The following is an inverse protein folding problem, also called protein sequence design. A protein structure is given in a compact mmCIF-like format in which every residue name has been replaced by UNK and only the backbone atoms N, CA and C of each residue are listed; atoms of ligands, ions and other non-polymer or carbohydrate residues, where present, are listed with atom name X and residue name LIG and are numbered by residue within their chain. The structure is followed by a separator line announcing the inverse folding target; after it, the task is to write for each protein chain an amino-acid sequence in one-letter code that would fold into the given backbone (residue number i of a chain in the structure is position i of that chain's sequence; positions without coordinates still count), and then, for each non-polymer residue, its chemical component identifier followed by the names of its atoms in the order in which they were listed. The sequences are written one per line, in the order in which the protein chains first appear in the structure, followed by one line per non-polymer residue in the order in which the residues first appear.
data_IF_745324145159
#
_entry.id   IF_745324145159
#
_cell.length_a   1.000
_cell.length_b   1.000
_cell.length_c   1.000
_cell.angle_alpha   90.00
_cell.angle_beta   90.00
_cell.angle_gamma   90.00
#
_symmetry.space_group_name_H-M   'P 1'
#
loop_
_entity.id
_entity.type
_entity.pdbx_description
1 polymer ?
#
# COMPACT_ATOMS: atom_id res chain seq x y z
N UNK A 1 11.84 7.68 -19.08
CA UNK A 1 10.80 7.30 -19.33
C UNK A 1 9.77 8.41 -19.18
N UNK A 2 9.90 9.17 -19.15
CA UNK A 2 8.94 10.41 -19.17
C UNK A 2 8.33 11.23 -20.28
N UNK A 3 8.78 10.26 -21.17
CA UNK A 3 8.33 10.21 -22.55
C UNK A 3 6.66 9.39 -22.62
N UNK A 4 6.31 8.64 -22.31
CA UNK A 4 5.30 7.90 -22.91
C UNK A 4 3.73 8.73 -21.92
N UNK A 5 4.22 8.61 -21.24
CA UNK A 5 3.01 9.08 -20.19
C UNK A 5 2.66 10.48 -20.97
N UNK A 6 3.61 11.23 -21.00
CA UNK A 6 3.15 12.75 -21.92
C UNK A 6 2.75 12.33 -22.92
N UNK A 7 3.25 11.19 -24.01
CA UNK A 7 2.52 11.02 -25.02
C UNK A 7 1.16 10.41 -25.32
N UNK A 8 0.83 9.68 -23.72
CA UNK A 8 -0.93 9.48 -24.06
C UNK A 8 -1.46 10.63 -23.39
N UNK A 9 -0.96 11.23 -22.67
CA UNK A 9 -2.16 12.52 -22.38
C UNK A 9 -2.15 13.53 -23.32
N UNK A 10 -1.47 13.63 -24.38
CA UNK A 10 -1.44 14.94 -25.72
C UNK A 10 -2.52 14.23 -26.43
N UNK A 11 -3.30 12.76 -26.18
CA UNK A 11 -4.68 12.50 -26.65
C UNK A 11 -5.71 13.08 -26.39
N UNK A 12 -6.69 13.44 -26.94
CA UNK A 12 -8.09 13.87 -26.36
C UNK A 12 -8.62 12.72 -25.63
N UNK A 13 -8.47 11.21 -25.93
CA UNK A 13 -9.16 10.09 -25.15
C UNK A 13 -8.27 10.41 -23.93
N UNK A 14 -6.72 10.22 -23.96
CA UNK A 14 -5.78 10.51 -22.88
C UNK A 14 -6.15 11.42 -21.51
N UNK A 15 -6.49 12.72 -22.04
CA UNK A 15 -6.88 13.83 -21.46
C UNK A 15 -8.28 13.58 -20.18
N UNK A 16 -9.29 13.35 -21.33
CA UNK A 16 -10.68 12.69 -20.57
C UNK A 16 -10.32 11.48 -19.58
N UNK A 17 -9.41 10.48 -20.02
CA UNK A 17 -9.19 9.57 -18.72
C UNK A 17 -8.37 10.37 -17.53
N UNK A 18 -7.68 11.26 -17.57
CA UNK A 18 -6.91 11.58 -16.65
C UNK A 18 -7.95 12.80 -15.57
N UNK A 19 -9.08 13.38 -16.25
CA UNK A 19 -9.86 13.78 -15.67
C UNK A 19 -11.25 12.64 -14.96
N UNK A 20 -11.44 11.94 -15.53
CA UNK A 20 -12.10 10.40 -14.93
C UNK A 20 -11.45 9.78 -13.75
N UNK A 21 -10.32 9.85 -13.78
CA UNK A 21 -9.69 9.29 -12.49
C UNK A 21 -9.85 9.94 -11.43
N UNK A 22 -9.87 11.25 -11.48
CA UNK A 22 -10.08 12.38 -10.25
C UNK A 22 -11.90 12.02 -9.47
N UNK A 23 -12.52 11.48 -10.56
CA UNK A 23 -14.07 11.86 -9.93
C UNK A 23 -14.51 11.38 -8.15
N UNK A 24 -13.99 9.66 -8.10
CA UNK A 24 -13.94 9.64 -7.02
C UNK A 24 -13.14 10.14 -5.44
N UNK A 25 -12.45 10.65 -5.91
CA UNK A 25 -11.82 12.07 -5.29
C UNK A 25 -12.77 12.97 -4.70
N UNK A 26 -13.46 13.80 -5.79
CA UNK A 26 -13.84 14.53 -5.37
C UNK A 26 -15.14 14.24 -5.34
N UNK A 27 -15.95 13.57 -5.59
CA UNK A 27 -16.94 12.78 -4.97
C UNK A 27 -16.95 12.55 -3.33
N UNK A 28 -15.48 11.62 -2.73
CA UNK A 28 -15.65 11.77 -1.49
C UNK A 28 -15.50 13.11 -0.99
N UNK A 29 -14.61 14.29 -1.61
CA UNK A 29 -14.44 15.58 -1.30
C UNK A 29 -15.51 16.48 -0.66
N UNK A 30 -16.73 16.14 -2.06
CA UNK A 30 -18.06 17.05 -2.15
C UNK A 30 -19.02 16.24 -0.66
N UNK A 31 -18.87 15.47 -0.32
CA UNK A 31 -19.28 14.68 1.22
C UNK A 31 -18.97 15.10 2.43
N UNK A 32 -17.51 15.29 2.51
CA UNK A 32 -16.67 16.02 3.21
C UNK A 32 -17.23 17.58 3.59
N UNK A 33 -16.88 18.07 2.15
CA UNK A 33 -17.52 19.37 2.48
C UNK A 33 -18.97 19.97 2.88
N UNK A 34 -19.78 19.19 2.36
CA UNK A 34 -21.60 18.75 2.70
C UNK A 34 -21.44 18.25 4.18
N UNK A 35 -20.87 17.58 4.58
CA UNK A 35 -21.21 17.07 5.91
C UNK A 35 -20.28 17.87 6.97
N UNK A 36 -19.37 18.81 6.45
CA UNK A 36 -19.17 20.31 7.22
C UNK A 36 -20.24 21.14 7.47
N UNK A 37 -20.61 21.59 6.40
CA UNK A 37 -22.02 22.15 6.14
C UNK A 37 -22.95 21.57 6.99
N UNK A 38 -23.48 20.18 7.49
CA UNK A 38 -24.67 20.08 7.98
C UNK A 38 -24.06 19.48 9.43
N UNK A 39 -22.93 19.28 10.00
CA UNK A 39 -22.21 19.49 11.51
C UNK A 39 -22.35 20.55 12.05
N UNK A 40 -21.52 21.73 11.57
CA UNK A 40 -21.63 22.93 12.10
C UNK A 40 -22.26 23.96 12.16
N UNK A 41 -22.79 24.18 10.70
CA UNK A 41 -24.45 24.94 10.94
C UNK A 41 -25.55 24.35 11.00
N UNK A 42 -26.13 22.99 10.40
CA UNK A 42 -27.48 23.00 10.80
C UNK A 42 -27.46 22.20 12.22
N UNK A 43 -26.25 21.35 12.40
CA UNK A 43 -26.34 20.46 13.77
C UNK A 43 -25.73 21.37 15.33
N UNK A 44 -24.44 21.76 15.00
CA UNK A 44 -24.15 22.91 16.40
C UNK A 44 -24.80 24.08 16.21
N UNK A 45 -24.48 24.80 15.04
CA UNK A 45 -25.24 26.45 15.34
C UNK A 45 -26.18 26.80 15.40
N UNK A 46 -27.07 25.99 14.65
CA UNK A 46 -28.32 26.35 14.37
C UNK A 46 -29.53 25.01 15.19
N UNK A 47 -28.78 24.14 15.58
CA UNK A 47 -29.76 23.21 16.66
C UNK A 47 -29.32 23.26 18.32
N UNK A 48 -27.81 23.56 18.20
CA UNK A 48 -27.14 23.16 19.72
C UNK A 48 -27.55 24.31 20.56
N UNK A 49 -28.37 24.22 21.54
CA UNK A 49 -29.00 25.29 22.61
C UNK A 49 -27.66 25.27 24.06
N UNK A 50 -26.92 24.25 23.88
CA UNK A 50 -25.95 23.92 25.00
C UNK A 50 -24.60 24.57 24.53
N UNK A 51 -24.16 25.89 24.48
CA UNK A 51 -23.05 26.71 24.16
C UNK A 51 -21.62 25.80 24.58
N UNK A 52 -21.83 25.51 25.60
CA UNK A 52 -20.53 24.90 26.41
C UNK A 52 -20.21 23.28 25.54
N UNK A 53 -21.60 22.61 25.50
CA UNK A 53 -21.26 21.20 24.64
C UNK A 53 -21.04 21.43 23.06
N UNK A 54 -21.59 22.63 22.59
CA UNK A 54 -21.29 23.12 21.20
C UNK A 54 -20.04 23.20 20.84
N UNK A 55 -19.20 24.25 21.57
CA UNK A 55 -17.62 24.07 21.81
C UNK A 55 -17.03 23.10 21.53
N UNK A 56 -16.99 22.46 22.78
CA UNK A 56 -16.41 21.43 22.62
C UNK A 56 -16.89 19.94 21.66
N UNK A 57 -17.66 20.01 20.73
CA UNK A 57 -18.46 19.36 20.02
C UNK A 57 -17.40 20.07 18.58
N UNK A 58 -17.35 21.34 18.39
CA UNK A 58 -16.70 21.97 17.42
C UNK A 58 -15.12 21.48 17.71
N UNK A 59 -14.76 21.91 18.92
CA UNK A 59 -13.27 21.38 19.00
C UNK A 59 -12.83 20.33 18.26
N UNK A 60 -13.18 19.55 19.56
CA UNK A 60 -13.11 17.85 18.35
C UNK A 60 -13.22 17.49 16.89
N UNK A 61 -14.24 18.17 16.37
CA UNK A 61 -14.86 17.88 14.98
C UNK A 61 -13.65 18.41 14.61
N UNK A 62 -13.42 19.55 14.86
CA UNK A 62 -11.76 20.34 13.55
C UNK A 62 -11.16 19.14 14.33
N UNK A 63 -10.95 19.19 15.17
CA UNK A 63 -8.83 18.15 15.27
C UNK A 63 -9.60 16.63 14.65
N UNK A 64 -10.16 16.04 14.76
CA UNK A 64 -10.70 14.80 13.88
C UNK A 64 -10.78 15.11 11.99
N UNK A 65 -11.22 16.45 11.80
CA UNK A 65 -11.62 16.94 10.50
C UNK A 65 -10.04 17.16 9.83
N UNK A 66 -9.11 17.74 10.47
CA UNK A 66 -8.20 18.17 10.15
C UNK A 66 -6.95 17.22 10.19
N UNK A 67 -7.19 16.24 10.79
CA UNK A 67 -6.15 14.89 11.01
C UNK A 67 -6.48 13.88 9.88
N UNK A 68 -7.98 13.83 9.45
CA UNK A 68 -8.61 13.26 8.51
C UNK A 68 -8.03 13.51 6.93
N UNK A 69 -8.41 15.13 6.68
CA UNK A 69 -7.98 15.74 5.52
C UNK A 69 -6.55 15.51 5.41
N UNK A 70 -5.41 15.69 6.72
CA UNK A 70 -4.15 15.78 6.61
C UNK A 70 -3.80 14.54 5.42
N UNK A 71 -3.89 13.42 6.44
CA UNK A 71 -3.67 12.19 6.13
C UNK A 71 -4.08 11.51 4.63
N UNK A 72 -5.62 12.24 4.09
CA UNK A 72 -6.26 11.61 3.32
C UNK A 72 -5.35 12.40 2.02
N UNK A 73 -4.77 13.96 2.39
CA UNK A 73 -4.12 14.72 1.33
C UNK A 73 -2.75 14.07 1.15
N UNK A 74 -1.89 13.40 2.09
CA UNK A 74 -0.28 13.18 2.42
C UNK A 74 -0.77 11.86 1.19
N UNK A 75 -2.04 11.02 1.65
CA UNK A 75 -2.23 9.56 0.79
C UNK A 75 -2.20 9.99 -0.81
N UNK A 76 -3.02 10.98 -1.32
CA UNK A 76 -3.31 11.50 -2.69
C UNK A 76 -2.33 11.66 -3.60
N UNK A 77 -1.17 12.74 -2.69
CA UNK A 77 -0.12 13.66 -3.00
C UNK A 77 1.17 13.16 -2.82
N UNK A 78 1.18 12.33 -2.47
CA UNK A 78 2.83 11.28 -2.02
C UNK A 78 2.57 11.06 -3.81
N UNK A 79 4.17 10.78 -4.05
CA UNK A 79 4.75 10.13 -5.56
C UNK A 79 4.45 8.99 -5.28
N UNK A 80 3.97 8.37 -5.65
CA UNK A 80 4.46 6.27 -6.08
C UNK A 80 6.05 6.03 -5.72
N UNK A 81 6.87 6.99 -5.93
CA UNK A 81 8.48 6.84 -6.50
C UNK A 81 9.12 6.09 -7.44
N UNK A 82 9.93 6.20 -7.89
CA UNK A 82 10.50 5.87 -9.17
C UNK A 82 11.87 4.66 -8.65
N UNK A 83 11.82 3.71 -9.19
CA UNK A 83 12.55 3.02 -9.44
C UNK A 83 14.21 3.29 -10.15
N UNK A 84 15.38 3.47 -9.65
CA UNK A 84 16.50 3.98 -9.89
C UNK A 84 16.63 3.01 -10.98
N UNK A 85 17.37 4.36 -12.32
CA UNK A 85 18.41 3.63 -13.64
C UNK A 85 19.02 1.80 -13.43
N UNK A 86 19.86 2.12 -12.55
CA UNK A 86 20.33 0.80 -11.90
C UNK A 86 19.58 -0.82 -11.95
N UNK A 87 18.15 -0.41 -12.08
CA UNK A 87 17.60 -1.68 -11.63
C UNK A 87 16.82 -1.92 -13.23
N UNK A 88 17.19 -0.72 -14.28
CA UNK A 88 16.66 -0.72 -15.78
C UNK A 88 17.89 -1.74 -16.58
N UNK A 89 17.57 -2.96 -17.46
CA UNK A 89 18.10 -3.72 -18.17
C UNK A 89 18.67 -2.49 -19.47
N UNK A 90 19.41 -2.75 -19.91
CA UNK A 90 20.11 -1.87 -21.06
C UNK A 90 19.15 -2.60 -22.63
N UNK A 91 18.77 -1.53 -23.00
CA UNK A 91 18.23 -2.09 -23.98
C UNK A 91 18.50 -3.21 -25.40
N UNK A 92 19.85 -3.18 -25.20
CA UNK A 92 20.81 -4.82 -25.99
C UNK A 92 20.69 -5.77 -25.13
N UNK A 93 20.36 -5.62 -23.76
CA UNK A 93 20.31 -7.22 -23.11
C UNK A 93 19.05 -7.50 -23.15
N UNK A 94 17.92 -6.45 -23.29
CA UNK A 94 16.73 -6.39 -23.31
C UNK A 94 16.59 -6.96 -24.62
N UNK A 95 16.62 -6.47 -25.92
CA UNK A 95 16.51 -7.24 -27.05
C UNK A 95 17.10 -9.06 -26.74
N UNK A 96 18.36 -8.76 -26.27
CA UNK A 96 18.47 -10.50 -25.77
C UNK A 96 18.00 -11.38 -25.48
N UNK A 97 17.28 -10.78 -24.70
CA UNK A 97 16.72 -11.28 -23.49
C UNK A 97 15.14 -12.15 -24.10
N UNK A 98 14.74 -11.31 -25.15
CA UNK A 98 13.17 -11.19 -26.32
C UNK A 98 13.57 -12.36 -27.23
N UNK A 99 14.62 -12.13 -27.60
CA UNK A 99 15.32 -13.53 -28.84
C UNK A 99 16.16 -14.65 -28.11
N UNK A 100 16.05 -14.93 -27.06
CA UNK A 100 16.32 -15.94 -26.56
C UNK A 100 15.65 -17.18 -26.84
N UNK A 101 16.18 -18.31 -27.03
CA UNK A 101 15.39 -19.52 -27.89
C UNK A 101 14.80 -20.67 -26.88
N UNK A 102 15.42 -20.27 -25.58
CA UNK A 102 15.03 -21.12 -24.14
C UNK A 102 14.75 -20.21 -23.03
N UNK A 103 14.07 -20.66 -22.52
CA UNK A 103 13.48 -20.02 -21.08
C UNK A 103 14.78 -20.14 -19.84
N UNK A 104 15.54 -21.16 -20.15
CA UNK A 104 16.65 -21.25 -19.23
C UNK A 104 17.80 -20.26 -19.46
N UNK A 105 18.06 -19.83 -20.88
CA UNK A 105 18.75 -18.85 -21.57
C UNK A 105 18.21 -17.66 -20.85
N UNK A 106 17.06 -17.44 -21.06
CA UNK A 106 16.37 -15.79 -20.68
C UNK A 106 16.50 -15.75 -18.64
N UNK A 107 16.51 -16.91 -18.44
CA UNK A 107 16.66 -17.42 -16.78
C UNK A 107 18.35 -16.56 -16.42
N UNK A 108 19.25 -17.32 -17.49
CA UNK A 108 20.67 -16.65 -17.55
C UNK A 108 20.87 -15.85 -16.92
N UNK A 109 20.17 -14.92 -18.62
CA UNK A 109 20.41 -13.31 -18.78
C UNK A 109 19.76 -12.87 -17.62
N UNK A 110 18.52 -12.98 -16.54
CA UNK A 110 18.01 -12.28 -15.80
C UNK A 110 18.44 -12.37 -14.69
N UNK A 111 19.29 -13.51 -14.45
CA UNK A 111 20.26 -13.84 -12.80
C UNK A 111 21.64 -13.38 -13.04
N UNK A 112 22.41 -12.77 -14.76
CA UNK A 112 23.31 -12.38 -14.25
C UNK A 112 23.31 -10.85 -14.13
N UNK A 113 22.57 -10.43 -14.94
CA UNK A 113 21.91 -8.71 -14.32
C UNK A 113 21.92 -8.21 -12.87
N UNK A 114 21.16 -9.52 -12.10
CA UNK A 114 20.22 -9.69 -10.75
C UNK A 114 21.44 -9.74 -9.98
N UNK A 115 22.69 -10.24 -10.45
CA UNK A 115 23.74 -10.61 -9.00
C UNK A 115 23.96 -9.69 -8.38
N UNK A 116 23.86 -8.21 -8.52
CA UNK A 116 24.32 -7.11 -7.71
C UNK A 116 23.28 -6.17 -7.11
N UNK A 117 21.72 -6.78 -7.52
CA UNK A 117 20.78 -6.06 -7.01
C UNK A 117 20.15 -7.30 -6.06
N UNK A 118 19.72 -6.42 -4.93
CA UNK A 118 19.76 -7.05 -3.18
C UNK A 118 17.75 -7.76 -3.77
N UNK A 119 17.88 -9.03 -4.58
CA UNK A 119 16.46 -9.58 -4.80
C UNK A 119 16.56 -10.79 -4.15
N UNK A 120 16.05 -11.42 -3.66
CA UNK A 120 15.23 -12.39 -2.86
C UNK A 120 14.28 -13.11 -3.39
N UNK A 121 13.09 -12.43 -3.56
CA UNK A 121 12.09 -13.21 -4.63
C UNK A 121 12.17 -13.64 -6.04
N UNK A 122 11.73 -14.64 -6.51
CA UNK A 122 11.71 -15.10 -7.59
C UNK A 122 10.06 -15.46 -7.91
N UNK A 123 9.92 -15.87 -9.25
CA UNK A 123 8.67 -16.02 -10.41
C UNK A 123 8.50 -18.00 -9.76
N UNK A 124 7.43 -18.01 -9.58
CA UNK A 124 6.80 -19.54 -9.85
C UNK A 124 7.77 -20.59 -10.52
N UNK A 125 8.32 -20.41 -11.30
CA UNK A 125 9.62 -21.13 -12.17
C UNK A 125 10.84 -20.88 -11.70
N UNK A 126 11.16 -20.09 -10.53
CA UNK A 126 12.51 -19.98 -9.82
C UNK A 126 13.18 -18.53 -10.57
N UNK A 127 12.80 -17.85 -11.72
CA UNK A 127 13.38 -16.98 -12.60
C UNK A 127 13.47 -15.81 -11.69
N UNK A 128 14.00 -14.51 -11.37
CA UNK A 128 13.90 -13.29 -11.49
C UNK A 128 13.00 -12.98 -11.96
N UNK A 129 12.15 -11.94 -10.90
CA UNK A 129 11.02 -11.18 -11.21
C UNK A 129 11.52 -9.92 -12.20
N UNK A 130 10.89 -10.01 -13.45
CA UNK A 130 11.22 -9.18 -14.45
C UNK A 130 10.15 -8.33 -14.97
N UNK A 131 10.27 -7.11 -15.32
CA UNK A 131 9.11 -6.01 -15.99
C UNK A 131 9.26 -6.27 -17.34
N UNK A 132 8.34 -6.50 -18.39
CA UNK A 132 8.23 -6.45 -19.43
C UNK A 132 7.61 -4.87 -19.89
N UNK A 133 7.01 -4.00 -19.23
CA UNK A 133 6.79 -3.02 -19.96
C UNK A 133 7.73 -1.60 -19.12
N UNK A 134 7.92 -2.12 -18.05
CA UNK A 134 8.80 -0.96 -17.74
C UNK A 134 10.94 -1.38 -18.34
N UNK A 135 10.67 -2.39 -18.53
CA UNK A 135 11.96 -3.27 -18.79
C UNK A 135 13.39 -3.06 -17.47
N UNK A 136 12.44 -3.42 -16.45
CA UNK A 136 13.30 -3.18 -15.30
C UNK A 136 13.29 -5.15 -14.49
N UNK A 137 14.95 -5.11 -13.64
CA UNK A 137 14.81 -6.25 -12.40
C UNK A 137 13.44 -5.89 -11.72
N UNK A 138 12.50 -5.85 -11.06
CA UNK A 138 11.71 -5.80 -10.06
C UNK A 138 12.30 -5.71 -8.56
N UNK A 139 12.41 -4.79 -7.70
CA UNK A 139 12.83 -5.11 -6.89
C UNK A 139 11.91 -6.43 -5.58
N UNK A 140 12.05 -6.55 -4.77
CA UNK A 140 11.53 -6.87 -3.64
C UNK A 140 10.16 -6.60 -3.80
N UNK A 141 9.09 -6.96 -3.87
CA UNK A 141 7.71 -6.39 -3.21
C UNK A 141 7.23 -5.39 -4.34
N UNK A 142 8.10 -4.89 -5.23
CA UNK A 142 7.25 -4.42 -6.24
C UNK A 142 6.60 -4.72 -6.99
N UNK A 143 5.21 -4.20 -7.64
CA UNK A 143 4.45 -4.41 -8.51
C UNK A 143 4.27 -3.36 -10.21
N UNK A 144 4.12 -4.24 -10.83
CA UNK A 144 3.92 -3.03 -11.74
C UNK A 144 2.00 -2.77 -12.08
N UNK A 145 2.30 -1.74 -11.96
CA UNK A 145 0.65 -1.05 -11.68
C UNK A 145 0.49 -0.39 -13.29
N UNK A 146 -1.01 -0.96 -14.02
CA UNK A 146 -0.83 -0.55 -15.14
C UNK A 146 -1.67 0.63 -15.10
N UNK A 147 -2.74 1.04 -14.16
CA UNK A 147 -3.26 2.24 -14.05
C UNK A 147 -2.01 3.47 -13.21
N UNK A 148 -1.10 3.40 -12.92
CA UNK A 148 0.06 4.18 -12.21
C UNK A 148 0.91 4.52 -13.48
N UNK A 149 1.30 3.44 -14.62
CA UNK A 149 2.30 2.60 -15.74
C UNK A 149 3.31 2.81 -15.55
N UNK A 150 3.70 2.04 -14.53
CA UNK A 150 5.20 2.34 -13.56
C UNK A 150 5.33 0.70 -12.55
N UNK A 151 6.08 0.00 -12.11
CA UNK A 151 6.45 -0.38 -11.27
C UNK A 151 6.55 0.51 -9.67
N UNK A 152 5.73 -0.29 -8.69
CA UNK A 152 5.62 0.51 -7.76
C UNK A 152 6.39 -0.49 -6.58
N UNK A 153 6.80 0.79 -5.64
CA UNK A 153 7.63 -0.27 -4.75
C UNK A 153 6.92 -0.76 -3.39
N UNK A 154 6.90 -2.36 -2.88
CA UNK A 154 5.76 -2.18 -1.63
C UNK A 154 4.86 -2.19 -2.15
N UNK A 155 4.35 -2.44 -3.40
CA UNK A 155 3.08 -2.53 -3.88
C UNK A 155 1.40 -2.90 -3.43
N UNK A 156 1.14 -1.80 -2.49
CA UNK A 156 -0.36 -2.85 -2.25
C UNK A 156 -1.41 -2.99 -2.80
N UNK A 157 -1.84 -2.30 -3.66
CA UNK A 157 -3.41 -2.32 -4.57
C UNK A 157 -3.01 -0.94 -5.27
N UNK A 158 -3.85 -0.75 -6.07
CA UNK A 158 -4.19 0.57 -6.93
C UNK A 158 -5.50 1.05 -6.02
N UNK A 159 -5.46 2.70 -5.54
CA UNK A 159 -7.04 2.78 -4.66
C UNK A 159 -7.45 4.08 -5.95
N UNK A 160 -8.54 3.84 -6.61
CA UNK A 160 -9.56 4.65 -7.20
C UNK A 160 -9.76 6.14 -5.99
N UNK A 161 -10.14 6.06 -4.75
CA UNK A 161 -10.55 6.70 -4.09
C UNK A 161 -9.46 8.14 -3.46
N UNK A 162 -8.34 7.43 -3.80
CA UNK A 162 -7.02 8.54 -3.58
C UNK A 162 -6.38 8.51 -5.37
N UNK A 163 -6.86 8.09 -6.27
CA UNK A 163 -6.34 8.25 -7.61
C UNK A 163 -5.01 8.48 -7.65
N UNK A 164 -4.27 7.32 -7.14
CA UNK A 164 -3.35 6.98 -6.40
C UNK A 164 -2.32 5.35 -6.16
N UNK A 165 -1.39 4.86 -6.56
CA UNK A 165 -1.27 3.64 -5.88
C UNK A 165 -0.87 3.86 -4.06
N UNK A 166 -1.20 2.79 -3.42
CA UNK A 166 -1.10 2.58 -2.01
C UNK A 166 0.55 1.58 -2.25
N UNK A 167 1.58 1.88 -1.46
CA UNK A 167 2.34 1.79 -1.75
C UNK A 167 4.10 2.32 -0.78
N UNK A 168 5.05 1.91 -0.80
CA UNK A 168 5.78 1.90 0.32
C UNK A 168 6.14 3.30 1.13
N UNK A 169 6.29 4.34 0.09
CA UNK A 169 5.63 5.84 0.59
C UNK A 169 4.93 6.29 0.89
N UNK A 170 4.03 6.33 0.67
CA UNK A 170 2.57 7.01 1.25
C UNK A 170 1.56 5.53 2.26
N UNK A 171 2.25 4.37 1.91
CA UNK A 171 1.38 3.44 3.16
C UNK A 171 0.84 3.71 4.62
N UNK A 172 1.81 3.98 5.07
CA UNK A 172 1.37 4.62 6.42
C UNK A 172 0.51 5.78 6.78
N UNK A 173 0.54 6.42 5.40
CA UNK A 173 -0.84 7.59 5.46
C UNK A 173 -1.83 7.14 5.51
N UNK A 174 -1.86 6.30 4.48
CA UNK A 174 -3.06 5.88 3.91
C UNK A 174 -4.13 4.52 4.84
N UNK A 175 -2.69 3.94 5.86
CA UNK A 175 -3.60 3.52 7.10
C UNK A 175 -4.10 4.32 8.35
N UNK A 176 -3.57 5.25 8.21
CA UNK A 176 -3.66 6.82 9.19
C UNK A 176 -4.98 7.84 8.70
N UNK A 177 -5.20 7.65 7.36
CA UNK A 177 -6.45 7.66 6.77
C UNK A 177 -7.95 7.10 6.90
N UNK A 178 -7.09 5.69 7.18
CA UNK A 178 -8.61 5.23 7.35
C UNK A 178 -8.83 5.08 8.67
N UNK A 179 -7.90 5.22 9.78
CA UNK A 179 -8.54 5.11 10.90
C UNK A 179 -8.67 6.67 11.40
N UNK A 180 -8.67 7.88 10.81
CA UNK A 180 -9.23 8.97 11.09
C UNK A 180 -10.27 9.12 10.43
N UNK A 181 -10.61 8.85 9.57
CA UNK A 181 -11.72 8.39 8.73
C UNK A 181 -12.99 7.86 9.77
N UNK A 182 -12.09 6.62 9.84
CA UNK A 182 -13.30 6.16 10.95
C UNK A 182 -13.49 6.79 12.08
N UNK A 183 -12.51 7.42 12.73
CA UNK A 183 -12.93 8.45 14.16
C UNK A 183 -13.86 9.33 13.58
N UNK A 184 -13.26 10.17 12.90
CA UNK A 184 -14.29 11.42 12.05
C UNK A 184 -15.79 10.73 12.13
N UNK A 185 -15.75 9.49 11.39
CA UNK A 185 -17.36 9.22 10.89
C UNK A 185 -18.12 8.74 12.17
N UNK A 186 -17.73 8.25 13.42
CA UNK A 186 -17.84 7.49 14.50
C UNK A 186 -18.25 8.84 15.68
N UNK A 187 -17.45 9.50 15.59
CA UNK A 187 -17.67 10.74 16.23
C UNK A 187 -18.73 11.75 15.28
N UNK A 188 -18.79 11.77 14.48
CA UNK A 188 -20.05 12.35 14.04
C UNK A 188 -21.21 11.60 14.74
N UNK A 189 -21.63 10.54 13.97
CA UNK A 189 -22.68 9.30 14.03
C UNK A 189 -23.04 9.45 15.90
N UNK A 190 -21.78 9.74 16.55
CA UNK A 190 -22.44 10.02 18.11
C UNK A 190 -22.91 10.97 18.48
N UNK A 191 -21.74 12.39 18.13
CA UNK A 191 -22.32 13.11 18.40
C UNK A 191 -23.79 13.61 17.69
N UNK A 192 -24.01 12.86 16.89
CA UNK A 192 -25.45 12.99 15.67
C UNK A 192 -27.20 12.42 16.32
N UNK A 193 -26.33 11.53 17.37
CA UNK A 193 -27.34 10.31 17.43
C UNK A 193 -28.60 11.23 18.72
N UNK A 194 -28.45 12.06 19.07
CA UNK A 194 -29.30 12.54 20.04
C UNK A 194 -30.30 13.37 19.37
N UNK A 195 -29.97 13.63 18.56
CA UNK A 195 -30.53 14.64 17.47
C UNK A 195 -31.31 13.77 16.36
N UNK A 196 -30.67 12.65 15.89
CA UNK A 196 -31.30 12.21 15.17
C UNK A 196 -32.53 10.79 15.86
N UNK A 197 -32.54 10.79 16.61
CA UNK A 197 -33.67 9.97 17.45
C UNK A 197 -35.05 10.90 17.79
N UNK A 198 -34.45 12.38 18.61
CA UNK A 198 -35.54 13.59 18.66
C UNK A 198 -35.94 13.91 17.11
N UNK A 199 -35.50 13.92 15.95
CA UNK A 199 -35.59 13.67 14.45
C UNK A 199 -36.99 12.99 14.63
N UNK A 200 -37.14 11.70 15.14
CA UNK A 200 -37.97 10.07 15.07
C UNK A 200 -39.27 11.02 15.86
N UNK A 201 -38.81 11.30 16.91
CA UNK A 201 -39.66 11.88 18.07
C UNK A 201 -40.65 12.51 17.39
N UNK A 202 -40.42 13.74 16.49
CA UNK A 202 -40.77 14.43 15.92
C UNK A 202 -40.49 16.13 17.01
N UNK A 203 -39.67 15.71 17.92
CA UNK A 203 -38.86 16.98 18.95
C UNK A 203 -37.70 17.88 18.21
N UNK A 204 -37.47 17.39 17.39
CA UNK A 204 -36.19 18.13 16.91
C UNK A 204 -36.38 19.68 16.70
N UNK A 205 -35.50 20.43 17.03
CA UNK A 205 -35.80 21.95 17.08
C UNK A 205 -35.37 22.66 15.60
N UNK A 206 -34.76 21.92 14.60
CA UNK A 206 -34.13 22.17 13.50
C UNK A 206 -35.82 22.54 12.30
N UNK A 207 -35.79 23.38 11.84
CA UNK A 207 -36.95 23.50 10.61
C UNK A 207 -36.83 23.70 9.40
N UNK A 208 -37.17 23.39 8.00
CA UNK A 208 -36.72 23.16 7.03
C UNK A 208 -36.49 22.22 6.59
N UNK A 209 -35.39 22.67 5.91
CA UNK A 209 -34.52 21.40 5.21
C UNK A 209 -33.40 20.70 5.65
N UNK A 210 -33.40 21.51 7.46
CA UNK A 210 -32.13 21.31 8.48
C UNK A 210 -32.32 19.82 8.61
N UNK A 211 -32.66 19.46 9.24
CA UNK A 211 -34.29 17.92 9.67
C UNK A 211 -33.34 17.04 8.99
N UNK A 212 -33.50 17.53 7.59
CA UNK A 212 -33.01 16.26 6.60
C UNK A 212 -31.48 16.25 6.64
N UNK A 213 -30.97 17.24 6.48
CA UNK A 213 -29.29 17.69 6.73
C UNK A 213 -28.56 16.56 8.33
N UNK A 214 -29.57 16.53 8.80
CA UNK A 214 -29.02 15.93 10.34
C UNK A 214 -29.50 14.38 10.21
N UNK A 215 -30.62 13.68 9.77
CA UNK A 215 -30.89 12.46 9.21
C UNK A 215 -29.75 11.67 8.24
N UNK A 216 -29.47 12.62 7.06
CA UNK A 216 -28.56 12.26 6.01
C UNK A 216 -27.54 12.16 6.82
N UNK A 217 -26.79 12.61 7.69
CA UNK A 217 -25.33 12.88 8.39
C UNK A 217 -25.05 12.07 9.09
N UNK A 218 -26.33 11.22 9.91
CA UNK A 218 -25.95 10.09 11.03
C UNK A 218 -26.26 8.96 9.65
N UNK A 219 -26.77 8.69 8.99
CA UNK A 219 -27.30 7.60 7.69
C UNK A 219 -25.96 7.24 7.17
N UNK A 220 -25.20 8.09 6.62
CA UNK A 220 -23.51 8.38 5.78
C UNK A 220 -22.93 8.35 6.81
N UNK A 221 -22.42 8.74 7.74
CA UNK A 221 -21.60 8.74 9.00
C UNK A 221 -21.29 7.12 9.16
N UNK A 222 -22.52 6.51 9.61
CA UNK A 222 -22.73 4.50 9.80
C UNK A 222 -22.22 4.24 8.72
N UNK A 223 -22.89 4.78 7.62
CA UNK A 223 -22.73 3.63 6.40
C UNK A 223 -21.05 3.51 6.11
N UNK A 224 -20.24 4.29 6.26
CA UNK A 224 -19.05 4.91 6.10
C UNK A 224 -18.08 4.07 7.21
N UNK A 225 -18.69 4.19 8.59
CA UNK A 225 -18.14 3.61 9.88
C UNK A 225 -18.16 1.99 9.76
N UNK A 226 -19.00 1.38 9.19
CA UNK A 226 -19.45 0.07 9.10
C UNK A 226 -18.57 -0.33 7.93
N UNK A 227 -18.00 0.38 7.19
CA UNK A 227 -17.29 -0.01 5.99
C UNK A 227 -15.57 -0.15 6.28
N UNK A 228 -15.22 1.37 6.93
CA UNK A 228 -14.31 1.53 7.05
C UNK A 228 -13.35 0.53 8.63
N UNK A 229 -14.55 -0.06 9.25
CA UNK A 229 -14.37 -0.52 10.18
C UNK A 229 -13.83 -2.21 9.87
N UNK A 230 -13.93 -2.71 8.70
CA UNK A 230 -13.41 -4.19 7.80
C UNK A 230 -12.16 -4.02 7.50
N UNK A 231 -12.22 -2.88 6.37
CA UNK A 231 -11.17 -2.07 5.74
C UNK A 231 -9.97 -1.95 6.54
N UNK A 232 -10.00 -0.88 7.72
CA UNK A 232 -8.93 -0.19 8.64
C UNK A 232 -8.46 -1.53 9.46
N UNK A 233 -9.11 -2.80 10.13
CA UNK A 233 -9.23 -4.03 10.70
C UNK A 233 -8.27 -4.87 10.17
N UNK A 234 -8.84 -5.21 8.57
CA UNK A 234 -7.83 -5.74 7.93
C UNK A 234 -6.21 -5.16 7.47
N UNK A 235 -6.22 -3.86 7.24
CA UNK A 235 -4.98 -3.41 7.03
C UNK A 235 -3.85 -3.52 8.47
N UNK A 236 -4.75 -3.17 9.64
CA UNK A 236 -3.56 -3.28 10.73
C UNK A 236 -3.16 -4.45 10.77
N UNK A 237 -4.66 -5.84 10.48
CA UNK A 237 -3.65 -7.17 10.44
C UNK A 237 -2.61 -7.30 9.60
N UNK A 238 -2.91 -6.51 8.72
CA UNK A 238 -1.35 -6.82 7.66
C UNK A 238 -0.02 -5.91 7.75
N UNK A 239 -0.24 -5.08 8.61
CA UNK A 239 0.93 -4.14 9.29
C UNK A 239 1.30 -5.27 10.25
N UNK A 240 0.65 -5.63 11.30
CA UNK A 240 1.29 -6.64 12.06
C UNK A 240 1.99 -8.01 11.71
N UNK A 241 1.68 -8.35 10.29
CA UNK A 241 2.16 -9.86 9.89
C UNK A 241 2.96 -9.61 8.97
N UNK A 242 3.44 -7.91 8.52
CA UNK A 242 4.15 -7.76 7.25
C UNK A 242 4.24 -8.06 6.08
N UNK A 243 2.40 -8.85 5.72
CA UNK A 243 1.94 -8.13 4.26
C UNK A 243 1.60 -7.37 3.43
N UNK A 244 1.70 -6.99 2.74
CA UNK A 244 0.51 -6.44 1.16
C UNK A 244 -0.44 -7.11 0.95
N UNK A 245 -1.76 -6.64 0.69
CA UNK A 245 -2.50 -6.99 -0.05
C UNK A 245 -2.29 -8.10 -1.15
N UNK A 246 -1.17 -7.97 -2.48
CA UNK A 246 -1.03 -9.05 -3.00
C UNK A 246 -0.54 -10.14 -2.41
N UNK A 247 0.17 -9.85 -1.35
CA UNK A 247 1.17 -10.91 -0.95
C UNK A 247 0.32 -11.98 -0.19
N UNK A 248 -0.83 -11.09 0.69
CA UNK A 248 -1.69 -12.30 1.37
C UNK A 248 -2.85 -12.75 0.64
N UNK A 249 -2.79 -12.55 -1.16
CA UNK A 249 -3.58 -13.26 -2.07
C UNK A 249 -2.66 -14.34 -2.26
N UNK A 250 -1.22 -14.00 -2.89
CA UNK A 250 0.06 -14.39 -3.29
C UNK A 250 1.37 -14.19 -2.24
N UNK A 251 1.19 -15.72 -2.21
CA UNK A 251 2.18 -15.67 -1.41
C UNK A 251 3.72 -15.27 -1.89
N UNK A 252 5.02 -14.46 -1.64
CA UNK A 252 6.45 -14.72 -2.23
C UNK A 252 6.79 -15.63 -2.39
N UNK A 253 7.63 -15.64 -3.18
CA UNK A 253 8.53 -17.10 -3.45
C UNK A 253 9.98 -16.48 -3.40
N UNK A 254 10.64 -16.80 -2.00
CA UNK A 254 12.08 -16.73 -1.80
C UNK A 254 13.07 -17.29 -2.69
N UNK A 255 14.07 -17.29 -2.88
CA UNK A 255 15.46 -17.74 -4.05
C UNK A 255 15.71 -19.01 -2.94
N UNK A 256 15.56 -18.90 -1.44
CA UNK A 256 15.48 -20.31 -0.29
C UNK A 256 14.55 -20.10 -0.09
N UNK A 257 13.63 -21.58 0.57
CA UNK A 257 12.88 -22.39 0.98
C UNK A 257 11.48 -21.98 0.09
N UNK A 258 11.32 -21.74 -1.05
CA UNK A 258 10.25 -21.45 -2.12
C UNK A 258 9.02 -20.74 -0.96
N UNK A 259 7.73 -20.88 -1.59
CA UNK A 259 6.48 -19.83 -1.62
C UNK A 259 6.74 -19.88 0.13
N UNK A 260 6.60 -18.67 0.47
CA UNK A 260 6.10 -18.30 2.35
C UNK A 260 5.79 -17.22 2.41
N UNK A 261 4.50 -17.05 3.10
CA UNK A 261 3.52 -16.30 3.28
C UNK A 261 4.10 -15.01 4.43
N UNK A 262 5.25 -15.63 5.51
CA UNK A 262 5.54 -14.99 6.57
C UNK A 262 7.02 -14.98 6.25
N UNK A 263 7.73 -14.80 5.47
CA UNK A 263 8.87 -14.46 4.75
C UNK A 263 9.67 -12.97 5.07
N UNK A 264 8.58 -12.05 5.25
CA UNK A 264 8.91 -10.86 5.59
C UNK A 264 8.35 -10.48 7.49
N UNK A 265 7.80 -11.54 7.98
CA UNK A 265 6.95 -11.52 9.66
C UNK A 265 8.24 -11.29 10.34
N UNK A 266 8.82 -10.31 10.91
CA UNK A 266 9.67 -9.82 11.98
C UNK A 266 9.43 -10.43 13.54
N UNK A 267 7.69 -9.99 13.63
CA UNK A 267 7.13 -10.26 14.79
C UNK A 267 6.74 -9.00 14.94
N UNK A 268 5.45 -8.78 15.50
CA UNK A 268 4.36 -7.93 15.58
C UNK A 268 4.94 -5.93 15.48
N UNK A 269 5.65 -5.95 16.63
CA UNK A 269 5.70 -5.32 17.30
C UNK A 269 7.22 -4.26 15.62
N UNK A 270 7.75 -5.07 16.12
CA UNK A 270 8.67 -5.31 14.34
C UNK A 270 8.29 -4.68 13.17
N UNK A 271 7.09 -5.23 12.86
CA UNK A 271 6.55 -5.33 11.54
C UNK A 271 5.74 -4.03 11.56
N UNK A 272 5.05 -3.67 13.04
CA UNK A 272 4.63 -2.14 12.77
C UNK A 272 5.58 -0.85 13.01
N UNK A 273 6.73 -0.79 13.32
CA UNK A 273 7.98 -0.55 13.24
C UNK A 273 8.00 -0.09 11.65
N UNK A 274 8.10 -1.35 10.90
CA UNK A 274 8.85 -1.14 9.39
C UNK A 274 7.43 -0.22 8.62
N UNK A 275 6.42 0.20 9.04
CA UNK A 275 5.60 1.08 8.32
C UNK A 275 5.50 2.55 9.55
N UNK A 276 5.18 2.57 10.48
CA UNK A 276 5.30 3.75 11.61
C UNK A 276 6.87 4.12 12.17
N UNK A 277 7.96 3.34 11.99
CA UNK A 277 8.87 4.19 12.59
C UNK A 277 9.12 4.47 14.33
N UNK A 278 10.52 4.14 14.78
CA UNK A 278 10.86 3.97 15.68
C UNK A 278 10.22 5.28 16.88
N UNK A 279 10.09 6.23 15.93
CA UNK A 279 9.53 7.28 17.11
C UNK A 279 8.17 7.16 16.76
N UNK A 280 7.94 7.05 18.54
CA UNK A 280 6.52 6.96 18.54
C UNK A 280 5.39 8.54 18.56
N UNK A 281 6.18 9.41 18.52
CA UNK A 281 6.04 11.24 18.54
C UNK A 281 5.17 10.96 16.57
N UNK A 282 5.81 10.51 16.01
CA UNK A 282 5.33 10.51 14.54
C UNK A 282 4.53 9.70 14.49
N UNK A 283 4.16 8.15 14.92
CA UNK A 283 3.21 7.32 14.74
C UNK A 283 1.69 7.65 14.19
N UNK A 284 1.15 8.65 14.89
CA UNK A 284 -0.10 9.52 14.47
C UNK A 284 0.26 10.78 13.60
N UNK A 285 1.14 10.90 12.88
CA UNK A 285 1.22 11.98 12.68
C UNK A 285 1.45 11.42 10.85
N UNK A 286 0.66 11.97 9.98
CA UNK A 286 1.00 11.81 8.58
C UNK A 286 2.32 12.41 7.94
N UNK A 287 3.36 12.15 8.67
CA UNK A 287 4.58 12.43 8.13
C UNK A 287 5.94 11.07 7.97
N UNK A 288 6.62 11.09 6.92
CA UNK A 288 7.31 10.01 6.80
C UNK A 288 8.12 9.40 8.01
N UNK A 289 7.91 8.28 8.35
CA UNK A 289 8.94 7.86 9.10
C UNK A 289 9.01 5.93 8.86
N UNK A 290 8.47 5.73 7.94
CA UNK A 290 9.00 3.64 7.61
C UNK A 290 9.99 3.83 7.55
N UNK A 291 10.48 2.49 8.08
CA UNK A 291 11.94 1.90 7.88
C UNK A 291 12.05 1.66 6.30
N UNK A 292 13.69 1.21 5.98
CA UNK A 292 14.21 1.01 4.94
C UNK A 292 14.43 2.19 3.49
N UNK A 293 14.57 0.99 2.00
CA UNK A 293 14.46 2.26 1.22
C UNK A 293 13.81 1.48 0.35
N UNK A 294 12.89 1.38 0.27
CA UNK A 294 11.38 0.09 -0.49
C UNK A 294 12.14 -0.95 -1.58
N UNK A 295 13.33 -1.26 -1.23
CA UNK A 295 14.30 -1.66 -2.53
C UNK A 295 14.61 -2.68 -1.96
N UNK A 296 15.32 -3.00 -0.48
CA UNK A 296 15.80 -4.16 0.31
C UNK A 296 14.51 -4.71 1.50
N UNK A 297 14.12 -5.54 1.85
CA UNK A 297 13.41 -5.77 3.24
C UNK A 297 14.24 -6.84 3.75
N UNK A 298 14.32 -6.82 5.20
CA UNK A 298 14.85 -7.43 6.44
C UNK A 298 13.52 -9.10 6.06
N UNK A 299 14.20 -9.95 6.04
CA UNK A 299 13.33 -11.43 6.36
C UNK A 299 13.38 -11.76 7.16
N UNK A 300 12.53 -13.25 8.01
CA UNK A 300 12.90 -14.16 8.92
C UNK A 300 14.04 -15.03 9.14
N UNK A 301 14.04 -14.98 7.81
CA UNK A 301 15.60 -16.08 7.97
C UNK A 301 17.07 -15.35 8.27
N UNK A 302 16.83 -13.78 7.86
CA UNK A 302 17.82 -12.82 8.39
C UNK A 302 18.40 -13.05 9.89
N UNK A 303 17.28 -13.01 10.21
CA UNK A 303 16.57 -12.26 12.01
C UNK A 303 17.36 -13.81 12.89
N UNK A 304 17.14 -15.53 12.01
CA UNK A 304 17.50 -16.54 13.18
C UNK A 304 19.17 -16.71 12.46
N UNK A 305 19.77 -15.94 11.46
CA UNK A 305 21.27 -15.84 11.55
C UNK A 305 21.47 -14.94 12.43
N UNK A 306 21.11 -13.70 12.66
CA UNK A 306 22.00 -12.81 13.65
C UNK A 306 21.48 -13.43 15.44
N UNK A 307 20.92 -14.41 15.21
CA UNK A 307 20.27 -14.61 17.02
C UNK A 307 21.25 -15.42 16.99
N UNK A 308 21.52 -16.69 16.10
CA UNK A 308 22.69 -17.59 15.96
C UNK A 308 24.03 -17.30 16.48
N UNK A 309 24.48 -16.09 15.82
CA UNK A 309 26.15 -15.33 16.10
C UNK A 309 26.24 -14.01 17.31
N UNK A 310 25.03 -13.64 17.48
CA UNK A 310 25.44 -12.57 19.07
C UNK A 310 24.48 -13.15 19.60
N UNK A 311 24.66 -13.55 21.19
CA UNK A 311 23.81 -13.51 22.10
C UNK A 311 23.57 -12.69 23.37
N UNK A 312 24.00 -11.48 23.04
CA UNK A 312 23.91 -9.86 23.44
C UNK A 312 22.94 -8.88 23.05
N UNK A 313 21.75 -9.20 22.71
CA UNK A 313 20.18 -8.04 22.52
C UNK A 313 19.32 -8.66 23.05
N UNK A 314 18.47 -9.58 23.40
CA UNK A 314 16.73 -9.28 23.52
C UNK A 314 15.87 -8.42 23.82
N UNK A 315 15.60 -7.71 22.83
CA UNK A 315 14.90 -6.34 22.82
C UNK A 315 13.38 -7.46 23.82
N UNK A 316 13.41 -7.28 24.62
CA UNK A 316 11.77 -7.40 25.55
C UNK A 316 10.73 -7.44 24.30
N UNK A 317 10.35 -8.67 23.75
CA UNK A 317 9.16 -8.79 22.91
C UNK A 317 7.90 -8.70 24.37
N UNK A 318 7.27 -7.61 24.45
CA UNK A 318 6.51 -7.43 25.54
C UNK A 318 5.06 -8.49 24.33
N UNK A 319 4.85 -9.99 24.80
CA UNK A 319 3.01 -10.33 24.50
C UNK A 319 3.31 -11.41 23.39
N UNK A 320 3.98 -12.33 23.38
CA UNK A 320 3.85 -13.92 22.74
C UNK A 320 2.61 -14.60 23.56
N UNK A 321 1.61 -14.87 22.97
CA UNK A 321 0.64 -15.41 23.69
C UNK A 321 0.68 -16.98 22.56
N UNK A 322 1.35 -18.08 23.42
CA UNK A 322 1.42 -19.36 22.86
C UNK A 322 0.38 -19.76 22.47
N UNK A 323 -0.15 -19.71 21.07
CA UNK A 323 -1.58 -20.56 20.93
C UNK A 323 -0.21 -22.49 21.13
N UNK A 324 -1.32 -23.11 21.99
CA UNK A 324 -0.94 -24.58 21.74
C UNK A 324 -0.95 -25.48 20.81
N UNK A 325 -0.17 -26.21 19.45
CA UNK A 325 -0.52 -26.89 18.84
C UNK A 325 -1.18 -28.36 19.46
N UNK A 326 -2.87 -28.61 19.29
CA UNK A 326 -3.14 -29.67 19.45
C UNK A 326 -2.75 -30.57 18.70
N UNK A 327 -1.75 -31.26 19.38
CA UNK A 327 -0.66 -32.40 18.43
C UNK A 327 -2.46 -33.62 18.48
N UNK A 328 -3.05 -34.31 17.83
CA UNK A 328 -3.13 -35.40 17.75
C UNK A 328 -3.50 -36.53 17.39
N UNK A 329 -3.23 -37.70 18.01
CA UNK A 329 -2.40 -38.93 17.72
C UNK A 329 -3.06 -40.22 17.86
N UNK A 330 -3.81 -41.21 17.84
CA UNK A 330 -3.52 -42.02 18.45
C UNK A 330 -3.53 -43.19 16.84
N UNK A 331 -2.80 -44.05 16.61
CA UNK A 331 -2.14 -45.32 17.66
C UNK A 331 -0.79 -46.01 16.79
N UNK A 332 -0.37 -46.76 17.62
CA UNK A 332 0.15 -48.01 17.43
C UNK A 332 1.36 -48.58 18.21
N UNK A 333 0.90 -49.45 19.14
CA UNK A 333 1.46 -50.45 20.30
C UNK A 333 2.95 -51.10 19.60
N UNK A 334 3.93 -50.67 20.91
CA UNK A 334 4.98 -51.84 20.69
C UNK A 334 5.91 -51.65 22.18
N UNK A 335 5.70 -52.49 23.08
CA UNK A 335 6.39 -52.77 24.37
C UNK A 335 8.15 -52.62 24.45
N UNK A 336 8.71 -52.47 25.90
CA UNK A 336 9.90 -52.62 26.38
C UNK A 336 10.32 -52.15 26.53
N UNK A 337 11.02 -51.72 27.75
CA UNK A 337 12.39 -51.86 28.72
C UNK A 337 12.42 -50.27 28.78
N UNK A 338 12.74 -50.34 30.48
CA UNK A 338 13.21 -48.95 31.17
C UNK A 338 14.55 -49.56 32.04
N UNK A 339 15.19 -49.02 32.31
CA UNK A 339 16.25 -47.34 32.28
C UNK A 339 17.62 -47.65 32.31
N UNK A 340 18.24 -46.43 32.66
CA UNK A 340 19.63 -46.80 33.14
C UNK A 340 20.28 -45.34 33.23
N UNK A 341 19.81 -44.40 34.08
CA UNK A 341 20.78 -43.59 34.84
C UNK A 341 22.22 -43.35 34.14
N UNK A 342 22.35 -42.05 34.54
CA UNK A 342 23.62 -41.82 35.03
C UNK A 342 23.66 -39.98 35.12
N UNK A 343 23.60 -39.65 36.49
CA UNK A 343 24.31 -37.62 36.63
C UNK A 343 25.21 -37.56 36.26
N UNK A 344 25.17 -36.15 35.98
CA UNK A 344 26.84 -35.68 36.14
C UNK A 344 26.71 -33.93 36.78
N UNK A 345 26.91 -33.49 37.94
CA UNK A 345 26.99 -32.51 38.56
C UNK A 345 28.34 -31.78 37.34
N UNK A 346 28.10 -30.43 36.99
CA UNK A 346 29.49 -29.30 37.66
C UNK A 346 28.83 -28.39 37.71
N UNK A 347 29.68 -27.68 39.01
CA UNK A 347 29.40 -26.21 39.46
C UNK A 347 30.05 -25.32 39.02
N UNK A 348 29.49 -24.36 39.08
CA UNK A 348 30.10 -22.99 39.42
C UNK A 348 31.40 -22.10 38.79
N UNK A 349 30.89 -21.08 38.32
CA UNK A 349 31.06 -19.85 38.77
C UNK A 349 31.11 -18.39 37.73
N UNK A 350 30.63 -17.35 38.66
CA UNK A 350 30.76 -16.18 37.55
C UNK A 350 31.87 -15.40 37.92
N UNK A 351 32.14 -13.96 37.05
CA UNK A 351 32.76 -13.41 37.76
C UNK A 351 32.21 -11.98 36.96
N UNK A 352 31.57 -11.04 37.96
CA UNK A 352 31.66 -10.11 37.84
C UNK A 352 31.67 -8.88 36.69
N UNK A 353 30.23 -8.19 36.70
CA UNK A 353 29.89 -6.67 36.19
C UNK A 353 30.75 -5.65 36.53
N UNK A 354 31.27 -5.34 35.05
CA UNK A 354 32.15 -3.81 35.00
C UNK A 354 30.97 -2.74 34.14
N UNK A 355 30.27 -1.51 34.94
CA UNK A 355 29.38 -0.79 34.86
C UNK A 355 30.23 0.11 34.02
N UNK A 356 30.13 0.12 32.85
CA UNK A 356 30.81 1.96 32.10
C UNK A 356 29.57 2.88 31.48
N UNK A 357 29.21 3.32 32.23
CA UNK A 357 28.81 4.45 31.59
C UNK A 357 29.34 5.76 30.41
N UNK A 358 29.04 6.01 29.63
CA UNK A 358 29.53 7.24 28.37
C UNK A 358 28.59 7.21 27.56
N UNK A 359 28.32 9.02 28.39
CA UNK A 359 27.26 9.46 27.28
C UNK A 359 28.51 10.57 26.11
N UNK A 360 28.27 10.63 25.24
CA UNK A 360 29.17 11.89 24.42
C UNK A 360 28.02 11.99 22.92
N UNK A 361 28.43 12.65 22.01
CA UNK A 361 26.72 14.08 22.10
C UNK A 361 26.69 13.95 20.41
N UNK A 362 25.30 14.47 20.24
CA UNK A 362 25.03 14.94 18.95
C UNK A 362 26.08 16.02 18.03
N UNK A 363 26.75 15.64 16.98
CA UNK A 363 27.32 16.04 15.98
C UNK A 363 26.27 16.77 14.15
N UNK A 364 25.37 17.42 14.53
CA UNK A 364 25.10 17.84 13.08
C UNK A 364 25.94 17.86 11.98
N UNK A 365 25.57 17.39 11.24
CA UNK A 365 26.78 17.31 9.82
C UNK A 365 25.21 17.71 8.61
N UNK A 366 25.57 18.81 7.96
CA UNK A 366 25.20 19.43 7.05
C UNK A 366 25.97 18.89 6.14
N UNK A 367 24.99 18.66 5.20
CA UNK A 367 25.26 17.67 3.90
C UNK A 367 24.97 18.90 2.84
N UNK A 368 26.13 19.72 2.11
CA UNK A 368 25.90 20.16 1.10
C UNK A 368 25.60 19.78 -0.65
N UNK A 369 25.19 20.17 -1.54
CA UNK A 369 25.16 19.57 -2.27
C UNK A 369 26.70 19.57 -3.56
N UNK A 370 26.79 18.64 -4.44
CA UNK A 370 28.08 18.69 -5.08
C UNK A 370 27.99 19.60 -5.80
N UNK A 371 29.39 20.06 -6.03
CA UNK A 371 30.11 21.40 -6.86
C UNK A 371 29.65 21.32 -8.39
N UNK A 372 29.23 20.50 -9.02
CA UNK A 372 28.87 20.57 -10.38
C UNK A 372 27.27 21.48 -10.66
N UNK A 373 26.54 21.30 -9.56
CA UNK A 373 25.03 22.24 -9.48
C UNK A 373 25.56 23.71 -9.35
N UNK A 374 26.77 23.95 -8.83
CA UNK A 374 26.94 25.61 -8.38
C UNK A 374 27.42 26.29 -9.56
N UNK A 375 27.87 25.30 -10.57
CA UNK A 375 28.82 26.44 -11.82
C UNK A 375 27.59 26.09 -12.81
N UNK A 376 26.83 25.62 -12.85
CA UNK A 376 25.81 25.93 -14.18
C UNK A 376 24.76 27.13 -13.79
N UNK A 377 24.25 27.41 -11.82
CA UNK A 377 23.75 28.16 -11.48
C UNK A 377 24.53 29.54 -11.17
N UNK A 378 25.66 29.45 -11.30
CA UNK A 378 26.22 30.85 -11.74
C UNK A 378 26.34 31.25 -12.99
N UNK A 379 26.36 30.16 -14.06
CA UNK A 379 26.78 30.76 -15.51
C UNK A 379 25.77 31.57 -15.96
N UNK A 380 24.18 30.38 -15.62
CA UNK A 380 22.77 31.28 -15.83
C UNK A 380 22.67 32.65 -15.33
N UNK A 381 23.16 32.46 -13.96
CA UNK A 381 22.70 33.93 -13.20
C UNK A 381 24.06 34.63 -13.93
N UNK A 382 25.25 34.85 -14.67
CA UNK A 382 25.75 35.67 -15.42
C UNK A 382 25.37 36.45 -16.79
N UNK A 383 24.57 35.01 -17.22
CA UNK A 383 23.57 35.44 -18.56
C UNK A 383 22.86 36.24 -18.48
N UNK A 384 22.01 35.95 -17.08
CA UNK A 384 20.62 37.15 -16.64
C UNK A 384 21.42 38.82 -16.39
N UNK A 385 22.59 38.35 -15.61
CA UNK A 385 22.82 39.50 -15.53
C UNK A 385 23.57 40.71 -16.47
N UNK A 386 23.95 40.03 -17.33
CA UNK A 386 24.68 40.92 -18.84
C UNK A 386 23.47 41.12 -19.89
N UNK A 387 22.31 40.47 -19.97
CA UNK A 387 21.37 41.30 -20.66
C UNK A 387 21.13 40.37 -21.58
N UNK A 388 21.46 39.90 -21.97
CA UNK A 388 21.35 38.65 -23.19
C UNK A 388 20.23 37.61 -23.26
N UNK A 389 19.45 37.88 -24.34
CA UNK A 389 17.96 37.05 -24.29
C UNK A 389 18.57 35.61 -24.41
N UNK A 390 17.50 34.80 -23.69
CA UNK A 390 17.24 33.60 -23.84
C UNK A 390 16.40 33.51 -25.41
N UNK A 391 16.90 32.75 -26.56
CA UNK A 391 15.83 32.72 -27.76
C UNK A 391 16.08 31.32 -27.67
N UNK A 392 14.60 31.15 -27.52
CA UNK A 392 13.72 30.07 -27.70
C UNK A 392 13.12 29.66 -29.03
N UNK A 393 13.61 28.92 -30.30
CA UNK A 393 12.89 28.62 -31.43
C UNK A 393 13.58 27.46 -32.36
N UNK A 394 12.81 26.20 -32.24
CA UNK A 394 12.76 25.20 -33.48
C UNK A 394 13.37 24.11 -33.92
N UNK A 395 13.79 23.16 -34.53
CA UNK A 395 14.84 22.06 -34.48
C UNK A 395 15.17 22.08 -35.72
N UNK A 396 16.34 21.72 -35.98
CA UNK A 396 16.80 21.22 -37.43
C UNK A 396 16.26 19.91 -38.16
N UNK A 397 15.86 19.56 -39.17
CA UNK A 397 15.36 18.34 -39.25
C UNK A 397 16.69 17.18 -39.81
N UNK A 398 16.41 15.79 -39.19
CA UNK A 398 17.79 14.83 -39.83
C UNK A 398 16.06 13.95 -40.62
N UNK A 399 16.60 13.57 -41.97
CA UNK A 399 16.29 12.64 -42.90
C UNK A 399 15.33 10.98 -42.01
N UNK A 400 14.41 10.79 -42.83
CA UNK A 400 13.99 9.47 -43.24
C UNK A 400 15.22 8.84 -43.83
N UNK A 401 14.92 7.46 -43.63
CA UNK A 401 14.98 6.29 -44.73
C UNK A 401 13.99 5.31 -44.53
N UNK A 402 13.45 4.67 -45.76
CA UNK A 402 12.65 3.95 -46.10
C UNK A 402 11.58 2.92 -45.35
N UNK A 403 10.75 2.59 -45.50
CA UNK A 403 9.84 1.11 -45.08
C UNK A 403 10.03 0.39 -46.03
N UNK A 404 10.45 -0.80 -45.56
CA UNK A 404 10.36 -2.19 -46.39
C UNK A 404 9.96 -2.89 -45.83
N UNK A 405 8.89 -3.78 -45.96
CA UNK A 405 8.13 -4.91 -44.73
C UNK A 405 8.55 -6.15 -44.72
N UNK A 406 8.41 -6.41 -43.61
CA UNK A 406 8.70 -8.17 -43.63
C UNK A 406 7.17 -8.56 -42.86
N UNK A 407 6.32 -9.58 -43.32
CA UNK A 407 5.40 -10.20 -42.55
C UNK A 407 5.52 -10.93 -41.85
N UNK A 408 4.59 -11.34 -40.33
CA UNK A 408 5.46 -12.51 -39.65
C UNK A 408 4.37 -11.94 -38.65
N UNK A 409 3.24 -13.20 -38.43
CA UNK A 409 2.08 -13.82 -38.09
C UNK A 409 1.94 -13.31 -36.57
N UNK A 410 0.44 -12.56 -36.30
CA UNK A 410 0.56 -12.07 -34.80
C UNK A 410 -0.08 -13.35 -34.21
N UNK A 411 0.34 -14.02 -33.10
CA UNK A 411 0.21 -14.85 -31.79
C UNK A 411 -0.90 -14.56 -31.10
N UNK A 412 -1.87 -14.63 -30.82
CA UNK A 412 -2.86 -14.21 -30.08
C UNK A 412 -2.69 -15.66 -29.08
N UNK A 413 -2.53 -15.04 -27.71
CA UNK A 413 -3.01 -15.88 -26.68
C UNK A 413 -3.97 -15.20 -25.71
N UNK A 414 -5.00 -15.30 -25.76
CA UNK A 414 -6.15 -15.17 -24.40
C UNK A 414 -5.64 -16.70 -23.50
N UNK A 415 -5.57 -16.86 -22.43
CA UNK A 415 -6.04 -17.91 -21.36
C UNK A 415 -6.85 -16.86 -20.29
N UNK A 416 -7.88 -16.81 -20.69
CA UNK A 416 -8.83 -16.74 -19.52
C UNK A 416 -9.34 -18.31 -18.94
N UNK A 417 -9.11 -18.76 -17.64
CA UNK A 417 -9.42 -19.68 -16.98
C UNK A 417 -10.80 -19.68 -16.64
N UNK A 418 -11.76 -20.79 -17.42
CA UNK A 418 -13.06 -20.99 -16.53
C UNK A 418 -12.60 -21.58 -15.85
N UNK A 419 -13.76 -21.75 -14.35
CA UNK A 419 -13.51 -23.12 -13.49
C UNK A 419 -15.56 -23.70 -14.75
N UNK A 420 -15.15 -25.20 -14.33
CA UNK A 420 -16.67 -25.75 -14.80
C UNK A 420 -17.81 -25.64 -13.69
N UNK A 421 -19.12 -25.44 -14.33
CA UNK A 421 -20.63 -25.77 -13.33
C UNK A 421 -20.71 -26.41 -14.25
N UNK A 422 -21.24 -27.51 -13.22
CA UNK A 422 -21.86 -28.92 -13.48
C UNK A 422 -23.72 -28.74 -13.43
N UNK A 423 -23.26 -29.96 -14.16
CA UNK A 423 -24.31 -30.30 -14.89
C UNK A 423 -26.04 -30.50 -14.43
N UNK A 424 -26.72 -30.29 -14.75
CA UNK A 424 -28.35 -30.82 -13.90
C UNK A 424 -29.12 -31.34 -15.48
N UNK A 425 -29.62 -32.84 -15.15
CA UNK A 425 -30.48 -33.48 -16.01
C UNK A 425 -31.53 -32.68 -16.86
N UNK A 426 -32.24 -32.85 -18.01
CA UNK A 426 -33.56 -32.13 -18.61
C UNK A 426 -34.42 -33.71 -18.49
N UNK A 427 -35.04 -33.71 -17.72
CA UNK A 427 -36.29 -34.79 -17.76
C UNK A 427 -37.11 -34.84 -17.00
N UNK A 428 -38.46 -34.00 -16.92
CA UNK A 428 -39.27 -33.78 -16.89
C UNK A 428 -40.45 -32.92 -17.64
N UNK A 429 -41.44 -33.11 -18.61
CA UNK A 429 -41.94 -32.04 -19.08
C UNK A 429 -43.52 -31.74 -17.79
N UNK A 430 -44.01 -30.59 -17.82
CA UNK A 430 -45.30 -30.43 -17.28
C UNK A 430 -46.16 -29.20 -18.52
N UNK A 431 -47.05 -29.52 -18.77
CA UNK A 431 -48.17 -28.74 -19.62
C UNK A 431 -48.56 -27.79 -19.50
N UNK A 432 -48.64 -26.97 -21.04
CA UNK A 432 -49.16 -25.62 -20.66
C UNK A 432 -50.82 -25.89 -20.87
N UNK A 433 -51.53 -24.45 -19.94
CA UNK A 433 -52.79 -24.56 -20.43
C UNK A 433 -53.49 -23.92 -21.55
N UNK A 434 -54.38 -23.97 -22.48
CA UNK A 434 -54.72 -22.93 -23.65
C UNK A 434 -55.03 -21.49 -23.14
N UNK A 435 -54.73 -20.75 -24.08
CA UNK A 435 -55.32 -19.45 -24.19
C UNK A 435 -57.02 -19.92 -24.96
N UNK A 436 -57.79 -19.09 -24.49
CA UNK A 436 -59.85 -19.00 -25.09
C UNK A 436 -59.99 -18.21 -24.77
N UNK A 437 -60.24 -17.02 -25.02
CA UNK A 437 -61.74 -15.88 -24.97
C UNK A 437 -62.21 -15.63 -24.39
N UNK A 438 -62.09 -13.87 -24.54
CA UNK A 438 -63.15 -12.81 -23.72
C UNK A 438 -64.56 -12.91 -23.42
N UNK A 439 -65.20 -11.73 -22.85
CA UNK A 439 -65.18 -11.23 -21.80
C UNK A 439 -66.54 -11.60 -20.82
N UNK A 440 -66.50 -10.63 -19.85
CA UNK A 440 -67.82 -10.10 -19.29
C UNK A 440 -67.47 -10.10 -17.88
#
# INVERSE_FOLDING_TARGET
MGNDDHRRRKTPCGFCMAVFKWIPVLFITAVIAWSYYAYVVELCIRNSENRIGMIFMLLFYHLFLTLFMWSYWRTIMTSVGRIPDQWRIPDEEVSRLFRADSPDTQKRILNNFARDLPVTNRTMNGSVRFCEKCKIIKPDRAHHCSVCSCCVLKMDHHCPWVNNCVNFYNYKYFVLFLGYALVYCLYVAFTSLHDFVEFWKGQLNASGMGRFHILFLFFIAIMFAISLVSLFGYHIYLVLVNRTTLESFRAPIFRVGGPDKNGYNLGRYANFCEVFGDDWQYWFLPVFSSRGDGYSYPTSSDQSRVSTSSPTQRYDAMGDTTTSRLDGNPTDKLIGASPLDTTNHHHNQSPHQVRSTSVLPTQLLQIQPPSTCRDELNERQQKLANGQSLDCSTPAAMSSPDERGVNGAAVYIEMIGDHPLTSADPAKGFPRPPNGDLPV
#
